data_IF_545981140675
#
_entry.id   IF_545981140675
#
_cell.length_a   1.000
_cell.length_b   1.000
_cell.length_c   1.000
_cell.angle_alpha   90.00
_cell.angle_beta   90.00
_cell.angle_gamma   90.00
#
_symmetry.space_group_name_H-M   'P 1'
#
loop_
_entity.id
_entity.type
_entity.pdbx_description
1 polymer ?
#
# COMPACT_ATOMS: atom_id res chain seq x y z
N UNK A 1 -14.33 -29.62 38.09
CA UNK A 1 -14.25 -29.35 36.56
C UNK A 1 -15.49 -29.73 35.88
N UNK A 2 -15.75 -29.08 34.53
CA UNK A 2 -14.65 -28.14 33.68
C UNK A 2 -15.08 -26.90 33.18
N UNK A 3 -14.76 -26.08 32.88
CA UNK A 3 -13.70 -24.99 31.52
C UNK A 3 -15.25 -25.33 30.95
N UNK A 4 -15.14 -24.34 29.59
CA UNK A 4 -15.05 -24.11 28.45
C UNK A 4 -16.48 -22.56 28.62
N UNK A 5 -16.19 -21.64 28.74
CA UNK A 5 -14.88 -20.78 27.78
C UNK A 5 -15.99 -20.09 26.50
N UNK A 6 -16.59 -19.05 26.51
CA UNK A 6 -16.66 -18.14 24.81
C UNK A 6 -17.58 -18.35 23.72
N UNK A 7 -17.92 -17.74 23.49
CA UNK A 7 -18.08 -17.22 22.33
C UNK A 7 -18.74 -15.89 21.50
N UNK A 8 -17.83 -15.05 21.47
CA UNK A 8 -17.84 -13.57 20.85
C UNK A 8 -18.34 -13.70 19.53
N UNK A 9 -19.84 -13.19 19.04
CA UNK A 9 -20.02 -12.76 18.17
C UNK A 9 -19.19 -11.83 17.52
N UNK A 10 -18.21 -12.17 16.89
CA UNK A 10 -17.21 -11.19 16.22
C UNK A 10 -18.08 -10.65 14.63
N UNK A 11 -18.44 -10.08 14.57
CA UNK A 11 -18.85 -9.56 13.29
C UNK A 11 -17.87 -9.87 11.86
N UNK A 12 -18.10 -10.33 11.54
CA UNK A 12 -17.11 -10.47 10.03
C UNK A 12 -17.40 -8.96 9.28
N UNK A 13 -16.80 -8.02 9.32
CA UNK A 13 -16.50 -7.19 8.29
C UNK A 13 -16.47 -7.23 6.94
N UNK A 14 -17.48 -7.36 5.94
CA UNK A 14 -17.99 -7.57 4.12
C UNK A 14 -17.12 -6.43 3.79
N UNK A 15 -15.68 -6.19 3.94
CA UNK A 15 -14.61 -5.43 3.14
C UNK A 15 -14.15 -6.49 1.95
N UNK A 16 -14.92 -6.30 0.80
CA UNK A 16 -14.92 -6.57 -0.31
C UNK A 16 -13.55 -6.81 -0.98
N UNK A 17 -12.90 -7.43 -1.55
CA UNK A 17 -11.64 -7.47 -2.62
C UNK A 17 -11.24 -6.66 -2.97
N UNK A 18 -11.89 -5.20 -3.20
CA UNK A 18 -11.10 -4.40 -3.26
C UNK A 18 -9.93 -3.67 -2.42
N UNK A 19 -10.51 -3.98 -0.89
CA UNK A 19 -9.58 -3.51 0.21
C UNK A 19 -8.24 -4.27 0.17
N UNK A 20 -8.04 -5.56 -0.23
CA UNK A 20 -6.68 -5.98 -0.72
C UNK A 20 -5.74 -4.89 -1.42
N UNK A 21 -6.68 -4.93 -2.65
CA UNK A 21 -5.76 -4.29 -3.45
C UNK A 21 -5.30 -2.62 -3.45
N UNK A 22 -6.32 -1.85 -1.99
CA UNK A 22 -6.38 -0.37 -2.36
C UNK A 22 -4.93 0.38 -2.35
N UNK A 23 -3.98 -0.49 -1.47
CA UNK A 23 -2.31 0.46 -1.62
C UNK A 23 -1.19 -0.15 -2.32
N UNK A 24 -1.95 -0.92 -3.45
CA UNK A 24 -1.61 -1.01 -4.51
C UNK A 24 -1.30 -0.35 -5.80
N UNK A 25 -0.17 0.47 -5.84
CA UNK A 25 0.15 1.72 -6.34
C UNK A 25 1.20 1.78 -7.60
N UNK A 26 0.55 1.16 -8.61
CA UNK A 26 1.36 0.94 -10.15
C UNK A 26 1.31 2.04 -10.57
N UNK A 27 2.41 2.38 -10.66
CA UNK A 27 3.11 3.47 -11.81
C UNK A 27 2.80 3.44 -13.25
N UNK A 28 1.43 3.82 -13.44
CA UNK A 28 -0.08 3.30 -14.10
C UNK A 28 0.63 3.55 -15.75
N UNK A 29 0.92 5.05 -15.87
CA UNK A 29 0.92 6.01 -16.93
C UNK A 29 1.11 5.10 -18.10
N UNK A 30 2.19 4.14 -18.06
CA UNK A 30 2.51 2.69 -19.31
C UNK A 30 1.71 1.69 -19.34
N UNK A 31 1.17 1.18 -18.11
CA UNK A 31 0.22 -0.21 -17.94
C UNK A 31 -0.51 -0.40 -18.64
N UNK A 32 -1.63 1.01 -18.72
CA UNK A 32 -2.86 0.66 -19.64
C UNK A 32 -2.78 1.46 -20.91
N UNK A 33 -3.21 1.23 -21.63
CA UNK A 33 -4.62 0.26 -21.72
C UNK A 33 -3.62 -0.91 -21.67
N UNK A 34 -4.68 -2.19 -20.93
CA UNK A 34 -4.28 -3.47 -21.30
C UNK A 34 -5.51 -4.06 -22.38
N UNK A 35 -4.52 -4.64 -22.90
CA UNK A 35 -5.18 -5.67 -24.37
C UNK A 35 -5.36 -7.24 -24.00
N UNK A 36 -5.81 -8.08 -24.01
CA UNK A 36 -5.99 -9.46 -23.85
C UNK A 36 -5.55 -9.73 -25.31
N UNK A 37 -4.40 -10.68 -25.31
CA UNK A 37 -4.06 -10.68 -26.37
C UNK A 37 -4.96 -12.13 -26.90
N UNK A 38 -5.82 -12.56 -26.67
CA UNK A 38 -6.61 -14.05 -26.70
C UNK A 38 -7.88 -13.58 -27.06
N UNK A 39 -8.59 -12.63 -26.71
CA UNK A 39 -10.03 -12.22 -27.52
C UNK A 39 -9.90 -11.10 -27.53
N UNK A 40 -8.66 -10.21 -27.31
CA UNK A 40 -8.87 -8.68 -27.87
C UNK A 40 -10.15 -7.58 -27.15
N UNK A 41 -9.86 -8.14 -25.61
CA UNK A 41 -11.19 -7.39 -24.24
C UNK A 41 -9.57 -6.53 -24.02
N UNK A 42 -10.32 -4.91 -24.08
CA UNK A 42 -9.47 -4.24 -23.24
C UNK A 42 -9.61 -3.17 -21.96
N UNK A 43 -8.93 -3.11 -21.21
CA UNK A 43 -9.20 -2.67 -20.22
C UNK A 43 -8.19 -1.49 -19.81
N UNK A 44 -9.04 0.19 -19.82
CA UNK A 44 -9.01 1.30 -20.08
C UNK A 44 -7.76 1.54 -18.35
N UNK A 45 -8.46 1.10 -17.17
CA UNK A 45 -7.45 1.75 -15.79
C UNK A 45 -7.63 0.71 -15.20
N UNK A 46 -6.36 0.72 -13.87
CA UNK A 46 -6.35 -0.20 -13.22
C UNK A 46 -8.20 -0.86 -12.31
N UNK A 47 -8.82 0.71 -12.39
CA UNK A 47 -10.19 -0.59 -11.35
C UNK A 47 -11.02 -1.17 -12.43
N UNK A 48 -11.01 -1.07 -14.01
CA UNK A 48 -11.75 -1.49 -14.81
C UNK A 48 -11.04 -3.08 -14.93
N UNK A 49 -9.67 -2.82 -15.23
CA UNK A 49 -9.34 -4.31 -14.97
C UNK A 49 -9.73 -5.19 -13.73
N UNK A 50 -9.40 -4.62 -12.61
CA UNK A 50 -10.02 -5.52 -11.22
C UNK A 50 -11.42 -5.92 -11.44
N UNK A 51 -12.38 -4.94 -12.08
CA UNK A 51 -13.91 -5.55 -11.49
C UNK A 51 -14.11 -6.26 -12.80
N UNK A 52 -13.16 -6.58 -14.06
CA UNK A 52 -13.96 -7.52 -15.03
C UNK A 52 -12.75 -8.52 -15.14
N UNK A 53 -12.24 -8.83 -14.20
CA UNK A 53 -11.10 -9.91 -14.02
C UNK A 53 -11.09 -10.79 -12.99
N UNK A 54 -11.52 -12.25 -13.06
CA UNK A 54 -10.73 -12.59 -12.05
C UNK A 54 -9.50 -13.01 -11.35
N UNK A 55 -9.71 -13.77 -10.12
CA UNK A 55 -8.20 -14.11 -9.40
C UNK A 55 -7.72 -15.01 -10.49
N UNK A 56 -6.21 -15.57 -10.38
CA UNK A 56 -5.88 -16.77 -10.64
C UNK A 56 -6.58 -17.61 -9.20
N UNK A 57 -6.72 -18.84 -9.40
CA UNK A 57 -6.94 -20.17 -8.40
C UNK A 57 -6.07 -20.15 -7.41
N UNK A 58 -6.93 -19.61 -6.29
CA UNK A 58 -6.61 -20.06 -4.81
C UNK A 58 -5.46 -19.11 -4.62
N UNK A 59 -5.55 -17.92 -5.02
CA UNK A 59 -4.21 -17.02 -4.70
C UNK A 59 -4.88 -15.60 -5.10
N UNK A 60 -3.98 -14.63 -4.30
CA UNK A 60 -4.70 -13.31 -4.60
C UNK A 60 -4.09 -12.47 -5.60
N UNK A 61 -3.11 -13.60 -6.55
CA UNK A 61 -2.81 -13.42 -7.77
C UNK A 61 -1.64 -11.99 -7.91
N UNK A 62 -1.05 -11.68 -6.61
CA UNK A 62 0.10 -11.00 -6.61
C UNK A 62 1.73 -12.26 -6.39
N UNK A 63 2.56 -11.56 -7.46
CA UNK A 63 3.85 -12.30 -7.45
C UNK A 63 4.95 -11.51 -6.62
N UNK A 64 5.59 -11.60 -5.85
CA UNK A 64 6.84 -10.56 -5.33
C UNK A 64 7.73 -11.00 -6.30
N UNK A 65 8.61 -10.10 -7.08
CA UNK A 65 9.59 -10.48 -8.01
C UNK A 65 10.85 -9.86 -7.68
N UNK A 66 11.09 -10.08 -6.89
CA UNK A 66 12.53 -9.76 -5.83
C UNK A 66 13.50 -10.58 -6.75
N UNK A 67 14.43 -9.65 -7.18
CA UNK A 67 15.53 -10.70 -8.20
C UNK A 67 15.83 -11.28 -9.66
N UNK A 68 14.67 -10.61 -10.46
CA UNK A 68 14.13 -10.55 -11.71
C UNK A 68 14.94 -9.54 -12.43
N UNK A 69 14.24 -7.93 -11.45
CA UNK A 69 14.42 -6.70 -12.03
C UNK A 69 15.18 -5.80 -10.65
N UNK A 70 16.08 -4.69 -11.20
CA UNK A 70 16.34 -3.74 -10.50
C UNK A 70 15.39 -2.79 -9.28
N UNK A 71 13.95 -2.86 -9.88
CA UNK A 71 12.56 -2.75 -9.12
C UNK A 71 12.04 -3.15 -8.01
N UNK A 72 11.69 -2.54 -6.86
CA UNK A 72 10.78 -4.30 -6.49
C UNK A 72 9.59 -3.69 -6.89
N UNK A 73 9.71 -5.17 -7.88
CA UNK A 73 7.98 -5.39 -8.72
C UNK A 73 7.27 -6.21 -8.06
N UNK A 74 6.15 -5.68 -7.46
CA UNK A 74 5.11 -6.79 -7.23
C UNK A 74 4.58 -6.74 -9.37
N UNK A 75 3.82 -8.36 -9.32
CA UNK A 75 3.26 -8.18 -10.58
C UNK A 75 1.81 -8.87 -10.32
N UNK A 76 0.76 -8.62 -10.50
CA UNK A 76 -0.30 -8.65 -10.49
C UNK A 76 -0.96 -9.43 -11.62
N UNK A 77 -1.61 -11.02 -11.36
CA UNK A 77 -1.80 -12.11 -11.79
C UNK A 77 -3.43 -12.07 -11.88
N UNK A 78 -4.06 -11.53 -12.86
CA UNK A 78 -5.86 -11.67 -13.18
C UNK A 78 -6.33 -12.76 -14.49
N UNK A 79 -7.31 -13.51 -14.39
CA UNK A 79 -7.46 -14.42 -15.35
C UNK A 79 -8.95 -13.14 -15.70
N UNK A 80 -8.73 -12.83 -17.28
CA UNK A 80 -9.86 -12.59 -18.25
C UNK A 80 -10.91 -13.23 -18.25
N UNK A 81 -12.23 -13.03 -18.29
CA UNK A 81 -12.89 -13.61 -18.34
C UNK A 81 -13.44 -14.49 -20.13
N UNK A 82 -12.43 -14.95 -20.87
CA UNK A 82 -11.98 -15.83 -22.11
C UNK A 82 -10.93 -16.68 -21.34
N UNK A 83 -10.49 -16.72 -20.01
CA UNK A 83 -9.78 -18.04 -19.35
C UNK A 83 -8.54 -17.16 -19.45
N UNK A 84 -7.86 -16.59 -20.49
CA UNK A 84 -6.27 -16.34 -20.62
C UNK A 84 -5.74 -15.83 -19.30
N UNK A 85 -4.65 -15.89 -18.70
CA UNK A 85 -4.20 -15.00 -17.67
C UNK A 85 -3.23 -13.71 -18.25
N UNK A 86 -3.61 -12.65 -17.55
CA UNK A 86 -2.57 -11.19 -17.29
C UNK A 86 -2.11 -10.94 -17.19
N UNK A 87 -0.96 -10.55 -16.99
CA UNK A 87 -0.33 -9.60 -15.57
C UNK A 87 -0.28 -8.37 -16.26
N UNK A 88 0.56 -7.48 -14.93
CA UNK A 88 0.21 -6.11 -14.78
C UNK A 88 1.31 -6.08 -13.91
N UNK A 89 2.53 -5.14 -13.96
CA UNK A 89 3.60 -4.71 -13.13
C UNK A 89 3.06 -3.94 -11.90
N UNK A 90 3.13 -3.79 -10.80
CA UNK A 90 2.92 -2.90 -9.78
C UNK A 90 4.24 -2.58 -9.10
N UNK A 91 4.13 -1.29 -8.27
CA UNK A 91 5.06 -0.91 -7.85
C UNK A 91 5.09 -0.71 -6.11
N UNK A 92 6.32 -0.87 -5.70
CA UNK A 92 5.65 -0.61 -4.57
C UNK A 92 5.50 0.77 -3.46
N UNK A 93 4.63 1.28 -3.88
CA UNK A 93 4.08 3.12 -3.46
C UNK A 93 5.46 3.16 -2.15
N UNK A 94 6.31 2.76 -1.83
CA UNK A 94 7.58 3.05 -1.03
C UNK A 94 8.60 2.89 -2.16
N UNK A 95 9.73 3.79 -2.37
CA UNK A 95 11.14 4.22 -2.70
C UNK A 95 11.42 2.83 -1.93
N UNK A 96 12.22 1.50 -2.76
CA UNK A 96 13.20 1.23 -1.56
C UNK A 96 14.89 1.59 -2.30
N UNK A 97 14.66 2.74 -2.40
CA UNK A 97 16.60 3.03 -2.91
C UNK A 97 16.82 3.20 -1.36
N UNK A 98 18.33 3.50 -1.61
CA UNK A 98 19.17 3.76 -0.05
C UNK A 98 18.33 4.68 0.60
N UNK A 99 17.99 5.85 -0.31
CA UNK A 99 17.57 7.12 0.20
C UNK A 99 16.10 7.23 0.99
N UNK A 100 15.27 6.40 0.28
CA UNK A 100 13.98 5.81 0.34
C UNK A 100 13.83 5.54 1.84
N UNK A 101 14.98 4.40 2.05
CA UNK A 101 14.70 3.78 3.20
C UNK A 101 15.58 4.57 4.50
N UNK A 102 16.47 5.96 4.04
CA UNK A 102 17.01 6.73 4.85
C UNK A 102 16.11 7.99 5.81
N UNK A 103 15.37 8.43 4.83
CA UNK A 103 13.64 9.34 4.60
C UNK A 103 13.34 8.46 5.74
N UNK A 104 12.51 7.16 5.60
CA UNK A 104 11.54 6.75 6.38
C UNK A 104 12.31 6.17 7.96
N UNK A 105 13.71 6.26 7.86
CA UNK A 105 14.38 5.95 9.14
C UNK A 105 14.28 6.64 10.00
N UNK A 106 14.94 8.44 9.06
CA UNK A 106 14.90 9.40 9.62
C UNK A 106 13.20 10.02 10.23
N UNK A 107 12.16 10.09 9.66
CA UNK A 107 11.06 9.73 9.94
C UNK A 107 10.22 9.18 11.58
N UNK A 108 10.58 7.81 11.06
CA UNK A 108 10.87 6.90 12.25
C UNK A 108 11.50 7.88 13.64
N UNK A 109 12.60 7.85 13.59
CA UNK A 109 13.14 8.36 14.81
C UNK A 109 12.15 9.53 15.42
N UNK A 110 12.62 10.67 14.60
CA UNK A 110 11.54 12.03 14.71
C UNK A 110 10.53 11.25 15.54
N UNK A 111 9.62 10.34 15.46
CA UNK A 111 8.24 10.58 15.32
C UNK A 111 8.24 9.49 17.09
N UNK A 112 9.29 8.88 17.15
CA UNK A 112 9.63 8.38 18.52
C UNK A 112 10.26 9.39 19.46
N UNK A 113 10.94 10.35 18.96
CA UNK A 113 10.84 11.52 19.57
C UNK A 113 9.90 12.44 20.40
N UNK A 114 9.63 12.56 19.69
CA UNK A 114 7.82 13.39 19.84
C UNK A 114 6.87 12.88 20.74
N UNK A 115 6.93 10.90 20.17
CA UNK A 115 6.48 10.87 21.46
C UNK A 115 6.88 10.36 22.70
N UNK A 116 8.06 10.77 23.14
CA UNK A 116 8.77 10.27 24.20
C UNK A 116 8.65 12.41 24.97
N UNK A 117 8.43 13.17 24.50
CA UNK A 117 7.57 14.33 24.68
C UNK A 117 6.45 14.44 24.68
N UNK A 118 5.45 13.36 24.81
CA UNK A 118 4.32 13.48 25.11
C UNK A 118 3.28 13.96 23.68
N UNK A 119 3.99 13.44 22.38
CA UNK A 119 2.91 13.85 21.65
C UNK A 119 2.10 13.03 21.11
N UNK A 120 0.86 12.98 20.54
CA UNK A 120 0.26 11.56 20.28
C UNK A 120 0.44 11.75 19.03
N UNK A 121 0.69 9.99 18.99
CA UNK A 121 1.66 9.11 17.72
C UNK A 121 0.71 9.80 15.79
N UNK A 122 -0.53 9.88 16.18
CA UNK A 122 -1.62 10.01 15.61
C UNK A 122 -1.05 11.72 14.97
N UNK A 123 -1.33 12.93 15.98
CA UNK A 123 -1.14 14.69 15.22
C UNK A 123 0.58 14.15 15.26
N UNK A 124 1.39 13.88 15.82
CA UNK A 124 2.96 13.72 15.43
C UNK A 124 2.71 13.32 13.90
N UNK A 125 2.10 12.09 13.36
CA UNK A 125 2.13 11.61 12.09
C UNK A 125 1.84 12.95 10.79
N UNK A 126 0.72 13.02 11.48
CA UNK A 126 -0.28 14.07 10.66
C UNK A 126 1.00 16.01 10.05
N UNK A 127 1.23 15.92 10.99
CA UNK A 127 2.14 17.27 11.01
C UNK A 127 3.54 16.48 10.66
N UNK A 128 4.16 16.05 10.87
CA UNK A 128 5.28 15.65 10.16
C UNK A 128 4.93 15.47 8.53
N UNK A 129 3.77 15.00 8.36
CA UNK A 129 3.61 14.67 6.67
C UNK A 129 3.21 15.92 6.14
N UNK A 130 2.73 16.86 6.69
CA UNK A 130 2.63 18.38 6.38
C UNK A 130 3.49 19.03 6.30
N UNK A 131 4.52 18.53 7.04
CA UNK A 131 5.86 19.55 6.56
C UNK A 131 6.77 18.64 5.48
N UNK A 132 6.54 17.85 5.17
CA UNK A 132 7.20 16.96 4.31
C UNK A 132 6.79 17.45 2.60
N UNK A 133 5.01 17.79 2.95
CA UNK A 133 4.72 18.30 2.04
C UNK A 133 5.25 19.97 1.53
N UNK A 134 5.88 20.48 2.14
CA UNK A 134 6.42 22.08 2.80
C UNK A 134 5.10 22.62 2.73
N UNK A 135 3.76 22.43 3.43
CA UNK A 135 3.07 22.99 4.53
C UNK A 135 3.50 22.93 5.81
N UNK A 136 3.44 24.17 5.94
CA UNK A 136 3.78 24.77 7.45
C UNK A 136 3.16 24.06 8.64
N UNK A 137 3.94 24.18 9.54
CA UNK A 137 2.96 23.53 11.01
C UNK A 137 3.57 24.27 12.26
N UNK A 138 2.65 25.25 12.95
CA UNK A 138 3.07 25.37 14.18
C UNK A 138 3.41 24.96 15.45
N UNK A 139 2.45 23.85 15.42
CA UNK A 139 2.40 22.11 15.95
C UNK A 139 3.48 21.49 16.04
N UNK A 140 4.20 21.57 15.01
CA UNK A 140 5.42 20.77 14.51
C UNK A 140 6.58 21.73 15.41
N UNK A 141 6.57 22.72 14.72
CA UNK A 141 7.90 23.74 15.18
C UNK A 141 7.98 23.48 16.33
N UNK A 142 6.65 23.90 17.64
CA UNK A 142 6.58 23.76 18.50
C UNK A 142 7.25 23.00 19.16
N UNK A 143 6.82 21.46 19.04
CA UNK A 143 7.59 20.35 19.64
C UNK A 143 9.00 19.96 19.22
N UNK A 144 9.24 20.50 17.84
CA UNK A 144 10.50 20.55 17.51
C UNK A 144 11.42 21.44 18.73
N UNK A 145 11.13 22.81 18.91
CA UNK A 145 11.59 23.78 19.94
C UNK A 145 11.84 23.10 21.05
N UNK A 146 10.90 21.75 21.65
CA UNK A 146 10.94 21.30 22.74
C UNK A 146 12.42 19.99 22.75
N UNK A 147 12.24 19.48 21.37
CA UNK A 147 12.97 18.38 21.75
C UNK A 147 14.49 19.23 21.42
N UNK A 148 14.90 20.34 21.46
CA UNK A 148 16.43 20.74 20.94
C UNK A 148 16.49 21.72 22.25
N UNK A 149 15.60 22.45 23.31
CA UNK A 149 15.75 23.08 24.90
C UNK A 149 15.84 21.80 25.35
#
# INVERSE_FOLDING_TARGET
MSRTGEKQDGQADSGGLNGFYRDLKALYENAFPKVCASCGRRYENMADFLSDTDQTHGSTGLMDVRGMSECAQVMLFRNCRCGSTLMIECHDRRSNTPEGRAARAAFGRLLERLKKIGVPAHEAREELHRHMRGEPSQKLDSWLKKLNG
#
